data_IF_946846983940
#
_entry.id   IF_946846983940
#
_cell.length_a   1.000
_cell.length_b   1.000
_cell.length_c   1.000
_cell.angle_alpha   90.00
_cell.angle_beta   90.00
_cell.angle_gamma   90.00
#
_symmetry.space_group_name_H-M   'P 1'
#
loop_
_entity.id
_entity.type
_entity.pdbx_description
1 polymer ?
#
# COMPACT_ATOMS: atom_id res chain seq x y z
N UNK A 1 -19.23 11.67 24.71
CA UNK A 1 -18.82 10.46 23.58
C UNK A 1 -19.62 9.73 23.33
N UNK A 2 -20.32 9.56 22.21
CA UNK A 2 -21.15 8.35 22.18
C UNK A 2 -20.89 7.32 21.38
N UNK A 3 -20.82 5.84 21.93
CA UNK A 3 -20.19 4.66 21.03
C UNK A 3 -21.26 4.00 20.33
N UNK A 4 -20.57 3.74 19.43
CA UNK A 4 -21.70 2.69 18.41
C UNK A 4 -21.46 1.37 18.93
N UNK A 5 -21.99 0.48 19.73
CA UNK A 5 -21.73 -0.92 20.22
C UNK A 5 -21.84 -2.01 19.25
N UNK A 6 -22.78 -1.51 18.18
CA UNK A 6 -22.78 -2.62 16.74
C UNK A 6 -20.97 -2.41 16.14
N UNK A 7 -20.64 -1.43 16.20
CA UNK A 7 -19.00 -1.45 15.88
C UNK A 7 -17.79 -1.49 16.73
N UNK A 8 -18.26 -2.29 17.81
CA UNK A 8 -17.88 -2.29 18.61
C UNK A 8 -17.23 -3.89 18.97
N UNK A 9 -15.47 -4.30 18.60
CA UNK A 9 -15.14 -5.72 18.93
C UNK A 9 -14.32 -5.23 20.31
N UNK A 10 -14.62 -6.74 20.77
CA UNK A 10 -14.20 -6.83 22.38
C UNK A 10 -13.34 -8.48 22.53
N UNK A 11 -12.17 -8.65 23.13
CA UNK A 11 -11.51 -9.75 23.47
C UNK A 11 -11.42 -10.55 22.34
N UNK A 12 -10.90 -9.59 21.22
CA UNK A 12 -10.52 -10.38 19.75
C UNK A 12 -8.88 -10.85 19.71
N UNK A 13 -8.22 -12.02 19.00
CA UNK A 13 -7.16 -12.14 18.68
C UNK A 13 -6.65 -11.18 17.93
N UNK A 14 -7.82 -11.17 16.60
CA UNK A 14 -7.77 -10.04 15.66
C UNK A 14 -8.50 -9.31 14.89
N UNK A 15 -8.16 -7.92 14.97
CA UNK A 15 -9.32 -7.12 14.67
C UNK A 15 -8.73 -6.40 13.41
N UNK A 16 -9.51 -6.00 12.72
CA UNK A 16 -9.77 -4.97 11.44
C UNK A 16 -9.78 -3.82 12.05
N UNK A 17 -8.63 -2.65 11.61
CA UNK A 17 -8.54 -1.50 11.75
C UNK A 17 -7.86 -0.88 10.64
N UNK A 18 -8.81 0.38 10.33
CA UNK A 18 -8.24 1.68 9.52
C UNK A 18 -7.74 1.05 8.12
N UNK A 19 -8.43 -0.28 7.47
CA UNK A 19 -7.26 -1.36 6.69
C UNK A 19 -6.52 -2.02 6.44
N UNK A 20 -5.88 -2.46 7.74
CA UNK A 20 -5.20 -3.12 8.24
C UNK A 20 -5.98 -4.04 9.45
N UNK A 21 -5.61 -5.65 9.23
CA UNK A 21 -5.55 -6.29 10.39
C UNK A 21 -4.72 -6.64 11.31
N UNK A 22 -5.15 -6.01 12.78
CA UNK A 22 -3.91 -6.09 13.91
C UNK A 22 -3.95 -7.45 14.30
N UNK A 23 -2.78 -8.17 14.30
CA UNK A 23 -3.12 -10.07 15.05
C UNK A 23 -1.85 -9.78 16.17
N UNK A 24 -1.84 -9.10 17.78
CA UNK A 24 -0.94 -9.80 18.50
C UNK A 24 -0.22 -7.88 18.50
N UNK A 25 1.27 -9.03 18.03
CA UNK A 25 2.52 -7.45 17.78
C UNK A 25 2.46 -7.57 15.95
N UNK A 26 1.72 -7.88 15.49
CA UNK A 26 1.47 -8.34 13.86
C UNK A 26 0.26 -7.24 13.14
N UNK A 27 0.40 -6.48 12.15
CA UNK A 27 0.19 -6.05 11.53
C UNK A 27 0.00 -6.29 9.92
N UNK A 28 -1.09 -6.40 9.68
CA UNK A 28 -1.82 -7.06 8.29
C UNK A 28 -2.27 -5.85 7.41
N UNK A 29 -1.77 -6.24 5.68
CA UNK A 29 -2.74 -5.39 5.23
C UNK A 29 -4.11 -6.60 5.07
N UNK A 30 -5.20 -4.99 5.36
CA UNK A 30 -7.02 -6.39 4.96
C UNK A 30 -6.78 -6.30 3.82
N UNK A 31 -6.49 -8.04 3.58
CA UNK A 31 -6.35 -8.29 1.75
C UNK A 31 -8.45 -7.83 1.35
N UNK A 32 -9.24 -7.56 1.16
CA UNK A 32 -10.25 -7.38 1.50
C UNK A 32 -10.24 -5.49 0.69
N UNK A 33 -9.49 -4.92 1.26
CA UNK A 33 -8.75 -3.79 0.62
C UNK A 33 -8.32 -3.75 -0.76
N UNK A 34 -7.06 -4.43 -0.58
CA UNK A 34 -6.40 -4.93 -1.85
C UNK A 34 -7.05 -5.48 -3.18
N UNK A 35 -7.92 -6.64 -2.85
CA UNK A 35 -8.59 -7.19 -3.60
C UNK A 35 -9.57 -6.31 -4.61
N UNK A 36 -10.45 -5.26 -3.77
CA UNK A 36 -10.92 -4.13 -4.50
C UNK A 36 -10.45 -3.40 -5.41
N UNK A 37 -9.15 -3.38 -5.29
CA UNK A 37 -7.92 -2.38 -6.55
C UNK A 37 -7.41 -3.47 -7.14
N UNK A 38 -7.55 -4.49 -6.62
CA UNK A 38 -7.13 -5.80 -7.87
C UNK A 38 -7.88 -6.14 -8.99
N UNK A 39 -9.59 -5.85 -8.49
CA UNK A 39 -10.45 -6.28 -9.32
C UNK A 39 -10.59 -5.15 -10.18
N UNK A 40 -9.99 -3.84 -10.43
CA UNK A 40 -10.25 -2.96 -11.20
C UNK A 40 -9.65 -2.72 -12.14
N UNK A 41 -10.46 -2.64 -13.40
CA UNK A 41 -8.86 -2.93 -14.77
C UNK A 41 -7.77 -1.54 -14.63
N UNK A 42 -7.07 -2.09 -15.37
CA UNK A 42 -6.02 -1.34 -15.58
C UNK A 42 -6.65 0.25 -15.69
N UNK A 43 -6.10 1.13 -15.23
CA UNK A 43 -6.29 2.52 -15.22
C UNK A 43 -5.84 3.15 -16.05
N UNK A 44 -6.51 3.70 -16.75
CA UNK A 44 -6.64 4.22 -18.28
C UNK A 44 -6.31 6.09 -18.38
N UNK A 45 -6.52 6.48 -17.31
CA UNK A 45 -6.71 8.26 -16.99
C UNK A 45 -5.61 8.32 -15.79
N UNK A 46 -4.75 9.60 -16.26
CA UNK A 46 -3.94 10.05 -15.55
C UNK A 46 -4.98 9.71 -13.73
N UNK A 47 -6.03 10.58 -14.02
CA UNK A 47 -7.16 10.46 -12.13
C UNK A 47 -7.03 9.14 -11.62
N UNK A 48 -7.11 8.34 -12.54
CA UNK A 48 -7.50 6.43 -11.75
C UNK A 48 -6.14 6.17 -11.60
N UNK A 49 -4.91 6.52 -11.70
CA UNK A 49 -3.72 6.50 -11.96
C UNK A 49 -3.05 7.44 -10.01
N UNK A 50 -3.20 8.28 -10.36
CA UNK A 50 -3.25 9.17 -9.13
C UNK A 50 -3.72 8.83 -7.84
N UNK A 51 -5.11 7.99 -8.12
CA UNK A 51 -5.79 7.72 -7.34
C UNK A 51 -5.32 5.90 -7.22
N UNK A 52 -5.08 5.36 -7.90
CA UNK A 52 -3.73 3.80 -7.58
C UNK A 52 -3.15 4.22 -6.73
N UNK A 53 -2.13 5.15 -7.37
CA UNK A 53 -0.78 5.55 -6.26
C UNK A 53 -0.83 6.43 -5.00
N UNK A 54 -2.27 6.60 -4.74
CA UNK A 54 -2.53 7.21 -3.57
C UNK A 54 -3.22 6.24 -2.26
N UNK A 55 -3.38 5.53 -3.03
CA UNK A 55 -4.11 3.89 -2.26
C UNK A 55 -2.82 3.13 -1.88
N UNK A 56 -2.02 3.11 -2.99
CA UNK A 56 -0.47 1.57 -2.86
C UNK A 56 -0.13 2.51 -1.63
N UNK A 57 0.28 3.78 -2.24
CA UNK A 57 0.98 4.95 -1.11
C UNK A 57 0.99 4.83 0.38
N UNK A 58 -0.64 4.72 0.68
CA UNK A 58 -0.96 4.05 1.84
C UNK A 58 -0.24 3.11 2.72
N UNK A 59 -0.48 1.87 1.80
CA UNK A 59 0.45 0.78 2.19
C UNK A 59 1.97 0.79 2.11
N UNK A 60 2.57 1.78 1.76
CA UNK A 60 3.91 1.93 1.16
C UNK A 60 5.30 1.48 2.11
N UNK A 61 4.66 0.79 3.81
CA UNK A 61 5.45 0.44 4.84
C UNK A 61 5.53 -1.17 4.37
N UNK A 62 5.04 -1.68 3.60
CA UNK A 62 4.51 -3.18 3.51
C UNK A 62 5.54 -3.49 1.45
N UNK A 63 5.51 -2.23 1.23
CA UNK A 63 6.61 -2.24 0.56
C UNK A 63 7.77 -2.18 -0.18
N UNK A 64 8.69 -3.09 -0.86
CA UNK A 64 9.72 -3.18 -1.04
C UNK A 64 9.95 -2.22 -2.14
N UNK A 65 10.87 -0.98 -1.91
CA UNK A 65 11.63 -0.41 -3.06
C UNK A 65 10.48 0.30 -3.41
N UNK A 66 9.36 1.02 -2.47
CA UNK A 66 8.48 1.89 -3.33
C UNK A 66 8.38 2.94 -4.08
N UNK A 67 9.37 3.42 -3.85
CA UNK A 67 10.06 4.84 -4.06
C UNK A 67 10.52 4.74 -5.41
N UNK A 68 11.05 3.55 -5.79
CA UNK A 68 11.53 3.87 -7.02
C UNK A 68 10.39 3.49 -8.03
N UNK A 69 9.27 2.25 -7.48
CA UNK A 69 8.49 1.78 -8.73
C UNK A 69 7.83 3.13 -8.84
N UNK A 70 7.08 3.92 -7.72
CA UNK A 70 7.16 5.21 -7.72
C UNK A 70 7.31 6.20 -9.15
N UNK A 71 8.51 6.08 -9.19
CA UNK A 71 8.73 7.16 -9.85
C UNK A 71 9.21 6.71 -11.36
N UNK A 72 8.29 5.49 -11.66
CA UNK A 72 7.94 4.99 -12.79
C UNK A 72 6.86 5.98 -13.40
N UNK A 73 6.53 6.54 -12.63
CA UNK A 73 4.79 7.02 -12.83
C UNK A 73 5.33 8.93 -12.63
N UNK A 74 6.14 9.23 -12.20
CA UNK A 74 6.56 10.67 -11.49
C UNK A 74 6.06 11.82 -12.44
N UNK A 75 6.67 11.43 -14.09
CA UNK A 75 6.66 12.21 -15.28
C UNK A 75 5.05 12.70 -15.95
N UNK A 76 4.08 11.04 -15.68
CA UNK A 76 2.88 11.57 -16.34
C UNK A 76 2.45 12.15 -15.47
N UNK A 77 2.39 12.42 -13.99
CA UNK A 77 1.51 13.34 -12.82
C UNK A 77 1.51 14.57 -13.37
N UNK A 78 3.04 15.22 -14.14
CA UNK A 78 2.64 16.82 -14.66
C UNK A 78 1.19 17.29 -15.57
N UNK A 79 1.12 19.12 -15.16
CA UNK A 79 0.31 18.48 -15.76
C UNK A 79 0.11 18.94 -17.75
N UNK A 80 1.31 19.05 -18.29
CA UNK A 80 1.64 19.26 -19.09
C UNK A 80 1.83 18.14 -20.07
N UNK A 81 2.40 16.70 -19.25
CA UNK A 81 2.09 15.77 -19.99
C UNK A 81 1.20 14.83 -20.67
N UNK A 82 1.18 14.24 -21.56
CA UNK A 82 -0.23 13.07 -22.50
C UNK A 82 0.19 11.99 -21.54
N UNK A 83 -0.72 11.72 -20.48
CA UNK A 83 -0.61 10.12 -19.88
C UNK A 83 -0.76 9.17 -21.17
N UNK A 84 0.09 8.55 -21.07
CA UNK A 84 0.09 6.97 -21.60
C UNK A 84 0.81 6.05 -20.51
N UNK A 85 0.35 5.07 -21.11
CA UNK A 85 0.95 3.65 -20.28
C UNK A 85 1.65 2.69 -20.70
N UNK A 86 3.08 3.65 -21.22
CA UNK A 86 3.93 2.96 -21.63
C UNK A 86 4.23 1.56 -21.04
N UNK A 87 5.20 0.30 -21.90
CA UNK A 87 5.76 -0.76 -21.33
C UNK A 87 6.57 -1.03 -19.58
N UNK A 88 6.95 0.35 -19.80
CA UNK A 88 7.31 0.39 -17.96
C UNK A 88 6.79 0.43 -17.12
N UNK A 89 6.07 1.21 -17.28
CA UNK A 89 4.64 1.71 -16.38
C UNK A 89 3.72 0.42 -16.49
N UNK A 90 3.65 -0.38 -17.46
CA UNK A 90 2.56 -1.42 -17.42
C UNK A 90 3.68 -2.55 -16.24
N UNK A 91 4.71 -2.72 -16.39
CA UNK A 91 5.31 -3.75 -15.62
C UNK A 91 5.48 -3.01 -13.85
N UNK A 92 5.93 -1.69 -13.87
CA UNK A 92 5.93 -1.32 -12.27
C UNK A 92 4.61 -1.07 -11.92
N UNK A 93 3.65 -0.95 -12.54
CA UNK A 93 2.30 -1.42 -12.36
C UNK A 93 2.15 -2.99 -11.53
N UNK A 94 2.06 -3.55 -12.40
CA UNK A 94 1.90 -4.97 -12.05
C UNK A 94 3.06 -5.38 -11.15
N UNK A 95 4.19 -4.91 -10.74
CA UNK A 95 4.81 -5.09 -9.65
C UNK A 95 4.34 -4.49 -8.07
N UNK A 96 4.06 -3.50 -8.21
CA UNK A 96 2.85 -2.87 -6.79
C UNK A 96 1.71 -3.86 -6.89
N UNK A 97 1.22 -4.39 -7.60
CA UNK A 97 0.07 -5.20 -7.65
C UNK A 97 0.15 -5.99 -6.54
N UNK A 98 1.44 -7.08 -7.45
CA UNK A 98 2.42 -8.24 -6.10
C UNK A 98 2.52 -8.12 -5.40
N UNK A 99 3.51 -6.84 -5.19
CA UNK A 99 3.68 -6.32 -3.76
C UNK A 99 3.04 -6.47 -3.09
N UNK A 100 1.66 -5.57 -2.90
CA UNK A 100 0.49 -5.56 -2.32
C UNK A 100 -0.42 -6.37 -2.17
N UNK A 101 -0.25 -7.52 -2.65
CA UNK A 101 -1.10 -9.12 -2.71
C UNK A 101 0.08 -10.17 -1.55
N UNK A 102 1.02 -10.07 -2.19
CA UNK A 102 2.10 -10.60 -1.54
C UNK A 102 3.12 -10.18 -0.23
N UNK A 103 2.35 -9.04 0.33
CA UNK A 103 2.58 -7.95 1.58
C UNK A 103 3.12 -9.01 2.65
N UNK A 104 4.32 -8.80 3.11
CA UNK A 104 4.34 -9.33 4.50
C UNK A 104 3.95 -8.69 5.81
N UNK A 105 3.80 -9.17 6.57
CA UNK A 105 3.17 -8.95 7.95
C UNK A 105 4.28 -7.48 8.67
N UNK A 106 3.94 -6.64 9.55
CA UNK A 106 4.70 -5.78 10.34
C UNK A 106 4.98 -6.01 11.08
N UNK A 107 5.91 -6.22 12.20
CA UNK A 107 5.63 -6.06 13.82
C UNK A 107 5.63 -4.43 14.26
N UNK A 108 4.88 -4.97 15.19
CA UNK A 108 4.58 -3.79 16.50
C UNK A 108 6.01 -3.46 16.78
N UNK A 109 6.77 -1.95 16.56
CA UNK A 109 8.08 -1.29 17.16
C UNK A 109 8.05 -1.65 18.84
N UNK A 110 9.11 -2.44 19.54
CA UNK A 110 9.88 -2.81 20.85
C UNK A 110 11.10 -2.11 20.94
N UNK A 111 10.32 -0.72 21.57
CA UNK A 111 11.28 0.61 22.14
C UNK A 111 12.15 -0.14 22.79
N UNK A 112 12.04 -1.36 23.70
CA UNK A 112 13.14 -1.72 24.63
C UNK A 112 14.16 -2.38 23.99
N UNK A 113 14.14 -2.85 22.37
CA UNK A 113 15.34 -3.08 21.64
C UNK A 113 15.73 -1.93 20.75
N UNK A 114 17.17 -2.58 20.52
CA UNK A 114 17.83 -1.18 19.29
C UNK A 114 17.42 -1.79 17.48
N UNK A 115 17.08 -0.62 17.18
CA UNK A 115 16.55 -0.88 15.91
C UNK A 115 17.83 -1.27 14.76
N UNK A 116 17.63 -2.16 13.78
CA UNK A 116 18.82 -1.92 12.56
C UNK A 116 18.06 -1.25 11.75
N UNK A 117 18.94 -0.22 11.13
CA UNK A 117 18.33 0.32 9.89
C UNK A 117 19.48 -0.57 8.63
N UNK A 118 18.82 -0.42 7.32
CA UNK A 118 19.35 -1.71 6.33
C UNK A 118 19.54 -0.26 5.48
N UNK A 119 20.06 0.52 4.53
CA UNK A 119 20.18 1.07 3.59
C UNK A 119 20.64 0.68 2.39
N UNK A 120 19.96 1.03 1.50
CA UNK A 120 20.36 0.96 -0.09
C UNK A 120 20.04 1.82 -0.72
N UNK A 121 20.74 2.58 -1.78
CA UNK A 121 20.13 3.56 -2.71
C UNK A 121 20.72 3.46 -3.94
N UNK A 122 20.49 3.34 -4.89
CA UNK A 122 20.11 3.22 -6.42
C UNK A 122 19.52 4.36 -6.93
N UNK A 123 20.17 5.38 -7.83
CA UNK A 123 19.69 6.68 -8.39
C UNK A 123 18.75 6.26 -9.85
#
# INVERSE_FOLDING_TARGET
>A
MKISLKKCHFAYNELKALGHVVSGLSLFIDKNKVAAVLLNPMPQTKKEMQSFLGFSGYYRQHIKDFAGIYNSFYNPCDQQTVYEMTEERVKAYEELKTSLTNSPFLLIPDWKLPFNLYIDACG
#
